data_IF_899009911373
#
_entry.id   IF_899009911373
#
_cell.length_a   1.000
_cell.length_b   1.000
_cell.length_c   1.000
_cell.angle_alpha   90.00
_cell.angle_beta   90.00
_cell.angle_gamma   90.00
#
_symmetry.space_group_name_H-M   'P 1'
#
loop_
_entity.id
_entity.type
_entity.pdbx_description
1 polymer ?
#
# COMPACT_ATOMS: atom_id res chain seq x y z
N UNK A 1 -9.91 15.08 27.09
CA UNK A 1 -8.10 14.89 27.22
C UNK A 1 -7.74 14.04 26.01
N UNK A 2 -7.25 14.71 24.86
CA UNK A 2 -6.12 13.41 24.12
C UNK A 2 -4.93 13.56 24.47
N UNK A 3 -4.94 11.97 24.84
CA UNK A 3 -3.42 12.12 25.34
C UNK A 3 -2.54 11.87 24.06
N UNK A 4 -1.42 12.65 24.99
CA UNK A 4 -0.24 13.11 23.84
C UNK A 4 0.54 11.94 23.55
N UNK A 5 -0.06 11.33 22.67
CA UNK A 5 0.59 10.04 22.22
C UNK A 5 2.31 10.90 21.17
N UNK A 6 3.35 10.17 21.67
CA UNK A 6 4.68 10.69 20.83
C UNK A 6 4.95 9.12 20.08
N UNK A 7 5.94 9.40 18.84
CA UNK A 7 6.96 8.44 18.64
C UNK A 7 7.97 7.67 19.90
N UNK A 8 7.75 6.35 19.64
CA UNK A 8 8.23 5.68 20.96
C UNK A 8 7.74 5.16 21.76
N UNK A 9 6.81 6.11 21.80
CA UNK A 9 5.59 5.63 23.08
C UNK A 9 5.06 3.92 23.33
N UNK A 10 5.16 3.03 23.90
CA UNK A 10 4.59 1.59 24.22
C UNK A 10 3.42 1.76 24.04
N UNK A 11 2.48 1.07 23.14
CA UNK A 11 1.09 1.48 23.22
C UNK A 11 0.28 0.03 22.91
N UNK A 12 -0.68 0.00 23.80
CA UNK A 12 -1.58 -1.31 23.53
C UNK A 12 -2.67 -1.13 22.18
N UNK A 13 -2.77 -1.18 21.06
CA UNK A 13 -3.53 -1.23 19.91
C UNK A 13 -4.72 -2.79 19.75
N UNK A 14 -5.95 -2.43 19.97
CA UNK A 14 -7.05 -3.55 19.44
C UNK A 14 -7.16 -2.97 17.92
N UNK A 15 -6.94 -4.43 17.59
CA UNK A 15 -7.63 -4.22 16.34
C UNK A 15 -8.70 -5.55 15.90
N UNK A 16 -9.99 -5.37 15.90
CA UNK A 16 -11.03 -6.18 15.08
C UNK A 16 -11.33 -6.99 15.93
N UNK A 17 -11.17 -8.51 16.02
CA UNK A 17 -11.36 -9.05 17.16
C UNK A 17 -10.33 -9.60 18.10
N UNK A 18 -9.08 -9.79 17.71
CA UNK A 18 -7.79 -10.24 18.21
C UNK A 18 -7.40 -9.32 19.36
N UNK A 19 -7.19 -9.88 20.54
CA UNK A 19 -6.62 -9.03 21.96
C UNK A 19 -6.25 -7.90 21.63
N UNK A 20 -6.11 -7.29 23.01
CA UNK A 20 -5.16 -6.16 22.63
C UNK A 20 -3.61 -6.10 22.64
N UNK A 21 -2.93 -5.83 21.36
CA UNK A 21 -1.63 -6.38 21.31
C UNK A 21 -0.45 -5.29 21.53
N UNK A 22 0.14 -5.10 21.93
CA UNK A 22 1.36 -4.25 22.76
C UNK A 22 2.21 -3.95 21.16
N UNK A 23 1.81 -2.51 20.84
CA UNK A 23 2.74 -1.77 19.75
C UNK A 23 3.80 -0.56 20.70
N UNK A 24 4.63 -0.27 19.32
CA UNK A 24 5.37 1.28 19.48
C UNK A 24 4.53 2.24 18.45
N UNK A 25 4.43 3.09 18.71
CA UNK A 25 3.87 4.30 17.69
C UNK A 25 5.30 4.55 16.95
N UNK A 26 5.38 4.90 15.71
CA UNK A 26 6.48 4.48 14.51
C UNK A 26 6.36 6.46 13.58
N UNK A 27 7.23 6.73 13.73
CA UNK A 27 7.05 7.89 12.75
C UNK A 27 6.99 7.54 11.34
N UNK A 28 5.62 8.69 11.05
CA UNK A 28 5.07 8.27 9.43
C UNK A 28 6.12 8.62 8.33
N UNK A 29 7.61 9.63 8.25
CA UNK A 29 8.05 10.06 7.88
C UNK A 29 8.76 8.53 7.51
N UNK A 30 9.19 7.48 8.33
CA UNK A 30 10.28 6.47 7.98
C UNK A 30 9.06 4.87 7.02
N UNK A 31 7.97 5.44 7.32
CA UNK A 31 7.23 4.35 6.89
C UNK A 31 7.60 3.72 5.83
N UNK A 32 7.31 2.53 4.81
CA UNK A 32 6.83 2.56 3.58
C UNK A 32 6.38 3.31 2.93
N UNK A 33 7.02 3.19 1.83
CA UNK A 33 5.82 3.80 0.88
C UNK A 33 4.20 3.06 0.98
N UNK A 34 4.19 1.74 0.62
CA UNK A 34 2.95 1.50 0.68
C UNK A 34 2.39 1.36 1.72
N UNK A 35 2.71 1.29 3.38
CA UNK A 35 1.86 2.16 4.38
C UNK A 35 1.57 3.38 4.31
N UNK A 36 2.59 4.38 3.98
CA UNK A 36 2.39 5.84 3.82
C UNK A 36 1.29 6.32 3.35
N UNK A 37 1.39 5.49 2.45
CA UNK A 37 -0.01 5.72 0.87
C UNK A 37 -1.06 5.46 1.41
N UNK A 38 -1.46 4.38 2.84
CA UNK A 38 -2.86 3.81 3.27
C UNK A 38 -2.80 4.76 4.56
N UNK A 39 -2.16 6.26 4.92
CA UNK A 39 -2.48 6.79 6.21
C UNK A 39 -3.73 7.33 5.98
N UNK A 40 -4.55 7.64 7.52
CA UNK A 40 -5.65 8.15 7.39
C UNK A 40 -5.35 9.24 8.36
N UNK A 41 -6.33 10.15 7.74
CA UNK A 41 -6.25 11.20 8.97
C UNK A 41 -6.23 11.51 10.26
N UNK A 42 -5.46 12.03 10.89
CA UNK A 42 -5.64 12.12 12.84
C UNK A 42 -5.21 10.89 13.01
N UNK A 43 -4.51 9.61 12.38
CA UNK A 43 -4.25 7.98 12.88
C UNK A 43 -2.69 8.83 12.78
N UNK A 44 -2.25 7.65 13.62
CA UNK A 44 -0.52 7.68 14.28
C UNK A 44 -0.25 6.29 13.39
N UNK A 45 0.67 5.68 13.05
CA UNK A 45 1.33 4.25 12.65
C UNK A 45 1.97 4.09 13.98
N UNK A 46 1.14 2.02 14.02
CA UNK A 46 1.68 1.47 15.26
C UNK A 46 2.50 0.60 14.63
N UNK A 47 3.32 -0.24 15.28
CA UNK A 47 4.15 -1.14 15.13
C UNK A 47 4.42 -2.23 15.52
N UNK A 48 3.71 -3.43 15.70
CA UNK A 48 3.30 -4.31 16.72
C UNK A 48 4.92 -5.03 16.88
N UNK A 49 4.58 -5.57 18.16
CA UNK A 49 5.63 -6.50 18.53
C UNK A 49 5.93 -8.29 18.29
N UNK A 50 6.35 -8.90 17.47
CA UNK A 50 6.92 -10.24 16.79
C UNK A 50 5.55 -10.22 15.58
N UNK A 51 5.48 -9.00 14.71
CA UNK A 51 4.93 -9.01 13.88
C UNK A 51 5.35 -7.79 12.85
N UNK A 52 5.90 -8.20 12.01
CA UNK A 52 5.84 -6.63 10.80
C UNK A 52 5.26 -6.16 10.17
N UNK A 53 3.92 -5.96 10.55
CA UNK A 53 2.60 -5.15 9.88
C UNK A 53 2.65 -3.92 10.53
N UNK A 54 2.55 -2.64 10.06
CA UNK A 54 1.76 -1.45 10.58
C UNK A 54 0.24 -1.18 10.46
N UNK A 55 0.20 -0.42 11.60
CA UNK A 55 -1.29 -0.01 11.55
C UNK A 55 -1.77 0.82 11.77
N UNK A 56 -2.73 1.56 11.28
CA UNK A 56 -3.16 3.37 11.46
C UNK A 56 -4.18 3.48 12.55
N UNK A 57 -3.92 3.51 13.45
CA UNK A 57 -4.93 3.90 14.01
C UNK A 57 -4.86 5.04 14.76
N UNK A 58 -6.27 5.77 15.75
CA UNK A 58 -6.49 6.82 15.98
C UNK A 58 -5.85 7.29 17.80
N UNK A 59 -5.15 7.86 18.21
CA UNK A 59 -4.60 8.31 19.62
C UNK A 59 -5.34 7.59 20.60
N UNK A 60 -7.19 8.02 20.46
CA UNK A 60 -7.94 8.06 21.05
C UNK A 60 -8.33 6.88 21.57
N UNK A 61 -7.62 5.54 20.50
CA UNK A 61 -8.41 4.39 20.61
C UNK A 61 -6.69 3.70 21.11
N UNK A 62 -5.93 3.99 21.47
CA UNK A 62 -4.53 3.80 21.61
C UNK A 62 -4.18 3.96 23.36
N UNK A 63 -3.82 2.68 24.38
CA UNK A 63 -4.44 2.53 25.36
C UNK A 63 -2.23 3.07 25.63
N UNK A 64 -1.90 3.77 26.68
CA UNK A 64 -0.50 3.59 27.14
C UNK A 64 -0.44 2.18 27.55
N UNK A 65 0.75 1.43 27.55
CA UNK A 65 1.18 -0.06 28.13
C UNK A 65 2.81 0.72 28.87
N UNK A 66 1.97 0.36 30.45
CA UNK A 66 3.40 0.23 31.49
C UNK A 66 4.23 -0.82 31.55
N UNK A 67 5.47 -1.21 31.65
CA UNK A 67 5.99 -1.95 32.61
C UNK A 67 5.24 -3.01 32.83
N UNK A 68 4.92 -2.41 34.18
CA UNK A 68 4.04 -2.97 35.36
C UNK A 68 2.64 -4.08 34.59
N UNK A 69 2.03 -3.46 33.76
CA UNK A 69 1.07 -4.34 32.87
C UNK A 69 1.60 -4.98 32.14
N UNK A 70 3.11 -5.50 30.98
CA UNK A 70 3.96 -6.32 30.90
C UNK A 70 3.94 -7.20 31.54
N UNK A 71 4.47 -7.04 33.01
CA UNK A 71 4.87 -8.34 33.42
C UNK A 71 3.59 -9.07 34.04
N UNK A 72 2.46 -8.25 34.87
CA UNK A 72 1.38 -9.17 35.17
C UNK A 72 0.66 -9.82 34.01
N UNK A 73 0.62 -9.34 32.58
CA UNK A 73 -0.08 -10.26 31.63
C UNK A 73 0.98 -11.44 31.35
N UNK A 74 2.08 -11.31 31.40
CA UNK A 74 3.30 -12.39 30.95
C UNK A 74 3.26 -13.28 32.38
N UNK A 75 3.00 -13.10 33.30
CA UNK A 75 2.76 -14.08 35.08
C UNK A 75 1.59 -14.47 34.41
N UNK A 76 0.52 -14.13 34.23
CA UNK A 76 -0.54 -14.34 34.01
C UNK A 76 -0.95 -15.68 32.61
N UNK A 77 -0.37 -15.19 31.87
CA UNK A 77 -0.90 -15.79 30.74
C UNK A 77 0.49 -16.57 30.11
N UNK A 78 1.62 -16.48 30.70
CA UNK A 78 2.85 -17.71 30.40
C UNK A 78 2.34 -19.28 30.48
N UNK A 79 1.12 -19.73 30.91
CA UNK A 79 1.21 -20.91 30.56
C UNK A 79 -0.20 -21.30 29.50
N UNK A 80 -0.37 -20.47 29.10
CA UNK A 80 -1.34 -20.74 28.13
C UNK A 80 -0.84 -20.52 26.63
N UNK A 81 -1.49 -21.96 26.06
CA UNK A 81 -0.32 -22.19 24.53
C UNK A 81 -1.47 -21.66 23.50
N UNK A 82 -2.37 -21.50 23.62
CA UNK A 82 -3.50 -20.71 22.64
C UNK A 82 -2.82 -19.19 22.19
N UNK A 83 -2.02 -18.81 23.19
CA UNK A 83 -1.48 -17.49 22.85
C UNK A 83 -0.12 -17.08 23.39
N UNK A 84 0.85 -17.71 22.38
CA UNK A 84 1.85 -17.81 22.68
C UNK A 84 2.80 -16.68 21.79
N UNK A 85 2.55 -16.66 20.50
CA UNK A 85 2.52 -15.25 19.99
C UNK A 85 2.46 -13.93 20.29
N UNK A 86 1.10 -13.71 21.80
CA UNK A 86 0.84 -12.57 21.99
C UNK A 86 1.64 -12.23 23.10
N UNK A 87 1.67 -13.75 23.86
CA UNK A 87 2.80 -13.58 25.21
C UNK A 87 4.65 -13.10 24.63
N UNK A 88 4.56 -13.97 23.52
CA UNK A 88 6.26 -13.54 22.93
C UNK A 88 6.15 -11.75 22.73
N UNK A 89 4.72 -11.20 22.45
CA UNK A 89 4.84 -10.04 21.58
C UNK A 89 5.00 -9.01 22.95
N UNK A 90 4.05 -9.62 24.15
CA UNK A 90 4.52 -8.78 25.41
C UNK A 90 6.12 -8.69 25.96
N UNK A 91 6.59 -10.02 25.57
CA UNK A 91 8.55 -10.22 26.17
C UNK A 91 9.24 -9.41 25.47
N UNK A 92 8.89 -9.44 23.90
CA UNK A 92 9.39 -8.24 23.06
C UNK A 92 9.16 -6.92 23.58
N UNK A 93 8.16 -6.32 24.20
CA UNK A 93 7.98 -5.66 24.28
C UNK A 93 8.63 -4.67 26.05
N UNK A 94 8.78 -6.14 26.63
CA UNK A 94 9.47 -5.95 27.98
C UNK A 94 10.71 -5.78 27.71
N UNK A 95 11.36 -6.53 26.93
CA UNK A 95 12.49 -5.95 26.19
C UNK A 95 13.00 -4.81 25.48
N UNK A 96 11.66 -3.80 25.43
CA UNK A 96 12.19 -2.97 24.86
C UNK A 96 12.64 -1.40 25.34
N UNK A 97 13.90 -1.28 25.30
CA UNK A 97 14.86 -0.05 26.03
C UNK A 97 14.53 1.06 24.88
N UNK A 98 15.87 1.01 24.05
CA UNK A 98 16.15 2.71 22.91
C UNK A 98 15.53 1.99 21.69
N UNK A 99 14.54 3.13 21.25
CA UNK A 99 13.52 3.36 20.13
C UNK A 99 14.96 3.28 18.91
N UNK A 100 15.88 3.42 18.95
CA UNK A 100 16.97 3.39 17.73
C UNK A 100 17.60 1.81 17.57
N UNK A 101 17.34 1.37 18.73
CA UNK A 101 17.61 -0.07 18.35
C UNK A 101 16.67 -0.97 17.85
N UNK A 102 15.34 -0.11 18.31
CA UNK A 102 14.01 -1.05 17.96
C UNK A 102 14.05 -0.51 16.03
N UNK A 103 14.11 0.98 15.78
CA UNK A 103 14.28 1.03 14.56
C UNK A 103 14.93 0.73 13.63
N UNK A 104 16.13 0.28 14.27
CA UNK A 104 17.72 -0.59 13.43
C UNK A 104 17.26 -1.89 13.10
N UNK A 105 17.10 -2.74 14.36
CA UNK A 105 16.34 -3.87 14.13
C UNK A 105 15.32 -4.26 12.95
N UNK A 106 14.05 -3.23 13.13
CA UNK A 106 12.77 -3.66 12.39
C UNK A 106 13.44 -3.01 10.71
N UNK A 107 14.31 -1.87 10.21
CA UNK A 107 15.10 -1.80 8.66
C UNK A 107 15.89 -2.87 8.77
N UNK A 108 16.32 -3.95 9.42
CA UNK A 108 17.06 -5.04 9.06
C UNK A 108 16.03 -6.09 8.47
N UNK A 109 15.43 -6.57 9.30
CA UNK A 109 14.24 -7.29 8.73
C UNK A 109 13.15 -6.91 7.68
N UNK A 110 13.11 -5.76 7.44
CA UNK A 110 12.65 -4.85 6.02
C UNK A 110 13.27 -4.85 5.17
N UNK A 111 14.90 -5.01 5.23
CA UNK A 111 16.04 -5.41 4.20
C UNK A 111 15.98 -3.35 3.77
N UNK A 112 15.75 -2.78 4.88
CA UNK A 112 16.07 -1.03 4.53
C UNK A 112 16.78 -0.21 4.78
N UNK A 113 17.67 -1.19 5.88
CA UNK A 113 19.00 -0.53 6.62
C UNK A 113 19.61 0.44 5.72
N UNK A 114 19.50 0.69 4.32
CA UNK A 114 20.03 1.39 3.62
C UNK A 114 19.60 2.71 3.84
N UNK A 115 18.24 2.72 3.51
CA UNK A 115 16.98 4.11 3.63
C UNK A 115 17.35 4.55 4.96
N UNK A 116 17.12 4.10 6.46
CA UNK A 116 17.52 4.54 7.54
C UNK A 116 18.57 5.10 7.21
N UNK A 117 19.97 4.70 6.91
CA UNK A 117 21.45 5.50 6.77
C UNK A 117 21.34 6.45 5.89
N UNK A 118 20.90 6.22 5.12
CA UNK A 118 20.72 7.65 4.23
C UNK A 118 19.49 8.62 4.56
N UNK A 119 18.54 8.43 5.24
CA UNK A 119 17.69 9.29 6.10
C UNK A 119 18.48 9.78 7.56
N UNK A 120 19.18 9.61 8.05
CA UNK A 120 20.56 9.88 9.13
C UNK A 120 21.60 11.02 8.39
N UNK A 121 22.01 10.71 7.29
CA UNK A 121 23.08 11.60 6.35
C UNK A 121 22.04 12.76 5.86
N UNK A 122 21.01 12.47 5.66
CA UNK A 122 20.45 13.88 5.16
C UNK A 122 20.13 14.81 5.95
N UNK A 123 19.06 14.31 7.07
CA UNK A 123 18.64 15.00 7.87
C UNK A 123 19.22 15.57 9.32
N UNK A 124 20.61 14.89 9.56
CA UNK A 124 21.67 15.24 10.06
C UNK A 124 21.67 14.64 11.74
N UNK A 125 20.50 13.97 11.77
CA UNK A 125 20.30 13.72 13.36
C UNK A 125 19.78 12.19 13.55
N UNK A 126 20.00 11.70 14.47
CA UNK A 126 19.42 10.49 14.70
C UNK A 126 17.55 10.28 14.90
N UNK A 127 16.73 9.51 14.82
CA UNK A 127 15.22 9.81 15.40
C UNK A 127 15.78 9.72 16.79
N UNK A 128 14.80 10.67 17.66
CA UNK A 128 15.21 10.75 19.08
C UNK A 128 13.22 10.28 19.20
N UNK A 129 12.91 8.91 20.21
CA UNK A 129 11.91 9.20 20.69
C UNK A 129 11.23 10.15 21.70
N UNK A 130 9.81 10.98 21.67
CA UNK A 130 9.31 11.96 21.71
C UNK A 130 8.88 12.74 21.05
N UNK A 131 8.98 12.68 19.87
CA UNK A 131 9.23 13.69 18.06
C UNK A 131 7.46 13.41 18.16
N UNK A 132 7.03 14.08 17.24
CA UNK A 132 5.37 14.51 16.70
C UNK A 132 5.20 12.95 15.87
N UNK A 133 4.99 12.26 16.08
CA UNK A 133 4.43 10.83 14.95
C UNK A 133 3.75 11.46 13.59
N UNK A 134 2.84 12.53 13.64
CA UNK A 134 2.13 12.97 12.26
C UNK A 134 3.30 13.70 11.30
N UNK A 135 4.55 14.01 11.42
CA UNK A 135 5.39 14.05 10.58
C UNK A 135 5.77 13.33 9.91
N UNK A 136 4.99 14.03 8.84
CA UNK A 136 4.98 13.16 7.36
C UNK A 136 6.70 13.31 6.44
N UNK A 137 6.54 12.27 5.10
CA UNK A 137 7.81 12.78 4.66
C UNK A 137 7.60 14.23 3.75
N UNK A 138 8.15 15.51 4.39
CA UNK A 138 8.59 16.66 3.81
C UNK A 138 9.03 15.73 2.32
N UNK A 139 8.97 16.78 1.08
CA UNK A 139 9.18 16.14 -0.42
C UNK A 139 10.45 16.91 -0.37
N UNK A 140 11.71 15.64 0.26
CA UNK A 140 12.87 16.07 -0.02
C UNK A 140 12.72 15.97 -1.49
N UNK A 141 13.00 16.91 -2.55
CA UNK A 141 13.12 16.64 -3.78
C UNK A 141 14.28 16.30 -3.98
N UNK A 142 13.66 14.62 -4.95
CA UNK A 142 14.68 14.17 -5.67
C UNK A 142 15.47 14.80 -6.71
N UNK A 143 16.43 15.92 -6.45
CA UNK A 143 17.64 16.60 -7.14
C UNK A 143 18.66 15.80 -7.37
N UNK A 144 18.23 14.46 -8.32
CA UNK A 144 19.65 14.04 -8.91
C UNK A 144 19.54 14.27 -10.42
N UNK A 145 20.52 15.40 -10.24
CA UNK A 145 21.74 15.55 -11.13
C UNK A 145 20.90 15.02 -12.57
N UNK A 146 20.49 16.01 -13.35
CA UNK A 146 20.96 16.42 -14.86
C UNK A 146 22.03 17.45 -14.66
N UNK A 147 23.22 17.19 -15.48
CA UNK A 147 24.18 18.50 -15.48
C UNK A 147 24.24 18.37 -16.93
N UNK A 148 24.58 20.00 -17.14
CA UNK A 148 24.61 20.25 -18.52
C UNK A 148 23.90 20.31 -19.55
N UNK A 149 22.92 21.71 -19.64
CA UNK A 149 23.48 22.36 -20.72
C UNK A 149 23.26 23.96 -20.80
N UNK A 150 23.97 24.65 -20.65
CA UNK A 150 24.23 26.26 -20.24
C UNK A 150 22.84 26.97 -21.51
N UNK A 151 22.31 27.94 -21.45
CA UNK A 151 21.95 29.34 -22.39
C UNK A 151 21.14 29.92 -21.65
N UNK A 152 21.82 31.33 -21.73
CA UNK A 152 21.48 32.64 -21.14
C UNK A 152 20.22 32.90 -22.01
N UNK A 153 19.26 34.05 -21.73
CA UNK A 153 19.73 35.41 -20.84
C UNK A 153 18.05 35.62 -20.82
N UNK A 154 18.18 36.77 -19.36
CA UNK A 154 17.69 38.00 -19.03
C UNK A 154 16.00 38.06 -18.99
N UNK A 155 15.58 39.30 -18.17
CA UNK A 155 14.36 39.95 -18.25
C UNK A 155 13.52 39.16 -17.08
N UNK A 156 13.76 40.07 -15.74
CA UNK A 156 13.16 41.50 -14.79
C UNK A 156 11.50 41.23 -15.05
N UNK A 157 10.70 41.47 -13.78
CA UNK A 157 9.84 42.43 -13.67
C UNK A 157 8.83 42.04 -12.67
N UNK A 158 8.46 42.14 -11.29
CA UNK A 158 7.87 43.10 -10.71
C UNK A 158 6.57 41.99 -10.24
N UNK A 159 5.86 41.53 -8.93
CA UNK A 159 5.40 42.46 -7.96
C UNK A 159 3.94 41.83 -7.86
N UNK A 160 3.85 41.55 -6.52
CA UNK A 160 2.20 41.69 -5.80
C UNK A 160 0.82 41.82 -6.20
N UNK A 161 0.09 41.09 -5.79
CA UNK A 161 -0.21 41.21 -4.57
C UNK A 161 -1.47 40.18 -4.19
N UNK A 162 -2.12 40.11 -3.15
CA UNK A 162 -2.94 39.78 -2.41
C UNK A 162 -4.49 39.14 -3.08
N UNK A 163 -5.50 38.46 -2.27
CA UNK A 163 -5.76 38.53 -1.31
C UNK A 163 -7.64 37.34 -0.62
N UNK A 164 -7.97 36.91 0.18
CA UNK A 164 -9.40 36.56 -0.11
C UNK A 164 -10.04 35.97 -0.53
N UNK A 165 -10.40 34.52 -0.06
CA UNK A 165 -11.72 34.34 1.03
C UNK A 165 -12.94 34.25 -0.25
N UNK A 166 -13.79 33.54 0.21
CA UNK A 166 -14.66 32.56 1.21
C UNK A 166 -15.34 31.60 0.57
N UNK A 167 -15.48 30.48 1.10
CA UNK A 167 -17.13 29.77 2.28
C UNK A 167 -17.82 29.04 1.30
N UNK A 168 -17.77 28.08 1.53
CA UNK A 168 -19.50 27.69 1.75
C UNK A 168 -19.60 26.10 2.01
N UNK A 169 -20.31 26.03 3.29
CA UNK A 169 -20.45 24.23 3.41
C UNK A 169 -21.44 23.65 2.94
N UNK A 170 -21.42 22.19 3.26
CA UNK A 170 -22.54 20.79 3.48
C UNK A 170 -22.16 19.61 3.10
N UNK A 171 -21.69 19.01 4.46
CA UNK A 171 -22.78 18.50 5.11
C UNK A 171 -23.97 17.36 4.48
N UNK A 172 -23.72 16.09 4.51
CA UNK A 172 -24.83 15.33 4.61
C UNK A 172 -23.83 13.83 4.72
N UNK A 173 -23.91 12.94 5.77
CA UNK A 173 -24.10 11.69 6.30
C UNK A 173 -25.86 11.41 6.07
N UNK A 174 -26.02 10.33 6.09
CA UNK A 174 -25.65 8.64 6.57
C UNK A 174 -25.79 7.89 5.64
N UNK A 175 -25.19 6.13 5.10
CA UNK A 175 -25.71 5.23 6.23
C UNK A 175 -25.65 3.74 5.89
N UNK A 176 -24.92 3.28 6.92
CA UNK A 176 -25.03 1.61 7.06
C UNK A 176 -25.59 0.83 5.74
N UNK A 177 -25.13 -0.17 5.35
CA UNK A 177 -25.47 -1.87 6.03
C UNK A 177 -24.25 -2.75 6.06
N UNK A 178 -24.82 -3.64 6.95
CA UNK A 178 -24.38 -4.73 7.19
C UNK A 178 -23.91 -6.33 6.51
N UNK A 179 -22.55 -6.85 7.15
CA UNK A 179 -22.55 -8.19 6.60
C UNK A 179 -22.99 -9.39 6.40
N UNK A 180 -22.79 -10.73 5.69
CA UNK A 180 -22.09 -11.86 6.93
C UNK A 180 -20.59 -12.43 5.77
N UNK A 181 -19.54 -13.01 6.76
CA UNK A 181 -19.57 -14.14 7.14
C UNK A 181 -19.62 -15.43 6.49
N UNK A 182 -18.33 -15.81 6.28
CA UNK A 182 -18.14 -17.33 6.56
C UNK A 182 -16.93 -18.06 6.06
N UNK A 183 -16.06 -19.04 7.21
CA UNK A 183 -14.90 -19.85 6.95
C UNK A 183 -13.78 -19.77 6.11
N UNK A 184 -12.45 -19.85 7.30
CA UNK A 184 -11.77 -20.86 7.57
C UNK A 184 -11.15 -21.99 6.31
N UNK A 185 -9.66 -21.89 6.38
CA UNK A 185 -8.82 -22.43 7.45
C UNK A 185 -6.81 -21.82 7.14
N UNK A 186 -6.90 -22.31 7.85
CA UNK A 186 -5.38 -21.91 8.41
C UNK A 186 -4.39 -23.15 8.00
N UNK A 187 -3.44 -23.35 7.35
CA UNK A 187 -2.13 -24.40 7.26
C UNK A 187 -0.69 -23.58 7.36
N UNK A 188 -0.54 -24.08 8.50
CA UNK A 188 1.07 -23.47 9.13
C UNK A 188 2.28 -24.31 8.01
N UNK A 189 3.27 -23.43 8.27
CA UNK A 189 4.46 -23.76 8.08
C UNK A 189 5.25 -24.55 6.87
N UNK A 190 6.16 -24.00 6.15
CA UNK A 190 7.43 -25.04 6.13
C UNK A 190 8.51 -23.65 5.01
N UNK A 191 9.53 -23.60 5.67
CA UNK A 191 11.01 -22.73 5.28
C UNK A 191 11.19 -23.67 4.36
N UNK A 192 11.05 -23.00 2.91
CA UNK A 192 11.70 -22.93 2.14
C UNK A 192 12.04 -21.72 1.16
N UNK A 193 13.37 -21.15 0.78
CA UNK A 193 13.78 -19.77 0.06
C UNK A 193 12.91 -20.38 -1.11
N UNK A 194 12.03 -19.84 -1.48
CA UNK A 194 11.09 -19.62 -2.83
C UNK A 194 11.37 -18.18 -3.02
N UNK A 195 10.83 -17.81 -4.65
CA UNK A 195 10.59 -16.21 -4.59
C UNK A 195 9.15 -16.02 -4.20
N UNK A 196 8.74 -15.09 -3.39
CA UNK A 196 7.36 -14.96 -3.16
C UNK A 196 6.38 -14.81 -4.15
N UNK A 197 5.89 -15.95 -4.13
CA UNK A 197 4.85 -16.19 -5.51
C UNK A 197 4.00 -15.49 -4.98
N UNK A 198 3.86 -14.45 -5.73
CA UNK A 198 2.66 -12.73 -5.64
C UNK A 198 1.31 -13.59 -5.50
N UNK A 199 0.52 -13.67 -4.43
CA UNK A 199 -0.71 -13.98 -3.76
C UNK A 199 -1.57 -14.32 -4.96
N UNK A 200 -1.83 -15.05 -5.25
CA UNK A 200 -2.89 -15.03 -6.79
C UNK A 200 -4.01 -14.08 -6.40
N UNK A 201 -4.65 -13.92 -5.23
CA UNK A 201 -5.72 -12.81 -4.84
C UNK A 201 -5.03 -11.56 -4.80
N UNK A 202 -3.70 -11.14 -5.09
CA UNK A 202 -2.95 -9.99 -4.93
C UNK A 202 -2.60 -9.63 -7.13
N UNK A 203 -2.69 -10.62 -7.66
CA UNK A 203 -2.81 -10.64 -9.20
C UNK A 203 -3.97 -10.32 -9.49
N UNK A 204 -4.56 -11.22 -9.21
CA UNK A 204 -6.46 -10.49 -9.69
C UNK A 204 -6.87 -9.20 -9.08
N UNK A 205 -6.47 -8.56 -8.10
CA UNK A 205 -6.45 -7.33 -7.36
C UNK A 205 -5.94 -6.03 -8.07
N UNK A 206 -4.77 -6.77 -9.11
CA UNK A 206 -3.40 -5.89 -9.82
C UNK A 206 -4.08 -5.82 -11.34
N UNK A 207 -4.78 -7.16 -11.17
CA UNK A 207 -5.20 -6.95 -12.91
C UNK A 207 -6.36 -5.77 -13.06
N UNK A 208 -7.55 -6.05 -11.85
CA UNK A 208 -8.91 -5.07 -11.51
C UNK A 208 -8.28 -3.90 -11.50
N UNK A 209 -7.06 -3.30 -11.07
CA UNK A 209 -6.72 -1.67 -10.73
C UNK A 209 -5.90 -1.13 -12.87
N UNK A 210 -5.40 -2.49 -13.06
CA UNK A 210 -5.48 -2.02 -14.43
C UNK A 210 -6.03 -1.83 -15.02
N UNK A 211 -7.37 -2.64 -15.30
CA UNK A 211 -8.61 -2.35 -15.95
C UNK A 211 -8.93 -1.12 -15.36
N UNK A 212 -9.23 -0.68 -14.21
CA UNK A 212 -10.38 0.41 -13.63
C UNK A 212 -9.65 1.84 -13.81
N UNK A 213 -8.17 1.82 -13.73
CA UNK A 213 -8.03 2.82 -14.55
C UNK A 213 -8.18 3.27 -15.94
N UNK A 214 -7.31 1.69 -16.59
CA UNK A 214 -7.07 2.58 -18.07
C UNK A 214 -8.92 2.31 -18.32
N UNK A 215 -9.98 1.99 -18.26
CA UNK A 215 -11.29 2.01 -18.71
C UNK A 215 -11.40 3.80 -18.09
N UNK A 216 -11.24 4.51 -16.72
CA UNK A 216 -11.53 5.38 -16.69
C UNK A 216 -10.77 6.30 -17.54
N UNK A 217 -9.38 6.11 -17.84
CA UNK A 217 -8.56 7.26 -18.28
C UNK A 217 -9.19 7.55 -20.22
N UNK A 218 -9.56 6.20 -20.65
CA UNK A 218 -10.10 6.20 -21.69
C UNK A 218 -11.03 6.09 -22.23
N UNK A 219 -12.16 5.44 -21.71
CA UNK A 219 -13.53 4.81 -21.68
C UNK A 219 -14.77 5.39 -21.26
N UNK A 220 -14.49 6.02 -19.85
CA UNK A 220 -15.38 6.57 -18.67
C UNK A 220 -15.45 7.52 -18.61
N UNK A 221 -15.13 8.56 -19.48
CA UNK A 221 -15.15 10.51 -19.81
C UNK A 221 -15.79 10.73 -20.72
N UNK A 222 -16.62 11.69 -20.54
CA UNK A 222 -17.67 12.76 -20.72
C UNK A 222 -16.28 13.60 -21.55
N UNK A 223 -15.26 13.41 -21.29
CA UNK A 223 -13.90 14.64 -21.79
C UNK A 223 -12.92 14.33 -22.33
N UNK A 224 -12.34 14.82 -23.07
CA UNK A 224 -10.89 13.97 -24.11
C UNK A 224 -10.19 13.75 -23.15
N UNK A 225 -9.07 12.69 -23.10
CA UNK A 225 -8.13 12.45 -22.48
C UNK A 225 -7.05 13.09 -21.80
N UNK A 226 -6.49 13.66 -20.47
CA UNK A 226 -5.62 14.48 -20.93
C UNK A 226 -4.30 14.00 -20.77
N UNK A 227 -3.55 14.91 -21.60
CA UNK A 227 -1.75 14.00 -21.62
C UNK A 227 -1.50 13.61 -20.20
N UNK A 228 -1.45 13.71 -19.24
CA UNK A 228 -0.88 13.17 -18.32
C UNK A 228 -1.91 11.47 -18.06
N UNK A 229 -3.29 11.36 -18.27
CA UNK A 229 -4.13 10.01 -18.39
C UNK A 229 -3.43 9.08 -19.41
N UNK A 230 -3.12 9.76 -20.64
CA UNK A 230 -2.45 9.14 -22.27
C UNK A 230 -0.92 8.82 -21.54
N UNK A 231 -0.61 9.22 -20.90
CA UNK A 231 0.80 8.88 -19.96
C UNK A 231 0.80 7.76 -19.51
N UNK A 232 -0.10 7.64 -18.05
CA UNK A 232 -0.28 6.82 -17.87
C UNK A 232 -0.88 5.61 -18.26
N UNK A 233 -1.90 5.31 -19.33
CA UNK A 233 -2.37 4.80 -19.95
C UNK A 233 -1.01 3.93 -20.61
N UNK A 234 -0.41 4.34 -21.32
CA UNK A 234 0.33 3.88 -21.70
C UNK A 234 1.87 2.83 -20.75
N UNK A 235 1.85 4.08 -19.55
CA UNK A 235 2.80 3.20 -18.09
C UNK A 235 1.99 1.47 -18.07
N UNK A 236 1.39 1.89 -18.07
CA UNK A 236 0.28 0.53 -17.40
C UNK A 236 -0.35 -0.48 -18.86
N UNK A 237 -0.31 0.15 -19.81
CA UNK A 237 -0.21 -1.09 -21.19
C UNK A 237 1.24 -1.44 -21.54
N UNK A 238 2.34 -0.72 -21.32
CA UNK A 238 3.48 -1.78 -21.09
C UNK A 238 4.03 -2.36 -20.04
N UNK A 239 3.73 -2.06 -18.76
CA UNK A 239 4.13 -2.83 -17.87
C UNK A 239 2.83 -4.12 -17.86
N UNK A 240 1.80 -4.52 -18.47
CA UNK A 240 1.35 -5.30 -19.02
C UNK A 240 1.91 -5.84 -19.61
N UNK A 241 1.77 -5.90 -21.09
CA UNK A 241 3.11 -6.23 -21.74
C UNK A 241 4.36 -6.72 -21.68
N UNK A 242 4.94 -6.30 -20.34
CA UNK A 242 6.53 -7.04 -19.84
C UNK A 242 6.00 -8.15 -19.27
N UNK A 243 5.10 -7.80 -18.70
CA UNK A 243 4.42 -9.06 -17.82
C UNK A 243 3.65 -9.99 -18.17
N UNK A 244 3.64 -10.48 -19.66
CA UNK A 244 2.52 -11.07 -20.62
C UNK A 244 3.39 -12.71 -21.33
N UNK A 245 4.60 -12.11 -21.59
CA UNK A 245 5.46 -13.06 -22.60
C UNK A 245 6.59 -13.92 -21.17
N UNK A 246 5.81 -14.04 -19.80
CA UNK A 246 7.29 -14.58 -19.13
C UNK A 246 6.77 -15.85 -18.73
N UNK A 247 7.16 -17.32 -18.83
CA UNK A 247 7.50 -18.68 -18.87
C UNK A 247 6.53 -18.81 -17.26
N UNK A 248 6.00 -17.77 -16.60
CA UNK A 248 4.67 -17.68 -15.67
C UNK A 248 4.55 -16.75 -15.84
N UNK A 249 3.28 -16.13 -16.66
CA UNK A 249 2.62 -15.05 -17.04
C UNK A 249 1.85 -15.16 -15.90
N UNK A 250 1.86 -13.59 -15.15
CA UNK A 250 1.59 -12.96 -14.24
C UNK A 250 0.01 -13.07 -14.58
N UNK A 251 -0.56 -12.45 -15.79
CA UNK A 251 -1.98 -12.73 -16.22
C UNK A 251 -2.11 -14.13 -16.70
N UNK A 252 -2.67 -15.03 -15.79
CA UNK A 252 -3.23 -16.34 -16.00
C UNK A 252 -4.95 -16.43 -16.69
N UNK A 253 -5.21 -17.29 -16.43
CA UNK A 253 -6.61 -17.39 -17.41
C UNK A 253 -7.50 -16.32 -16.13
N UNK A 254 -7.32 -17.40 -14.63
CA UNK A 254 -8.31 -16.76 -14.12
C UNK A 254 -8.23 -15.15 -13.33
N UNK A 255 -6.85 -14.88 -13.59
CA UNK A 255 -6.73 -13.52 -13.23
C UNK A 255 -7.11 -12.68 -14.91
N UNK A 256 -7.35 -12.78 -15.69
CA UNK A 256 -7.87 -12.42 -17.34
C UNK A 256 -9.77 -12.66 -16.69
N UNK A 257 -9.75 -14.08 -16.71
CA UNK A 257 -11.43 -14.14 -16.30
C UNK A 257 -11.87 -13.23 -15.37
N UNK A 258 -11.47 -13.00 -14.14
CA UNK A 258 -12.16 -12.16 -13.21
C UNK A 258 -11.96 -10.66 -13.69
N UNK A 259 -10.63 -10.34 -14.00
CA UNK A 259 -10.47 -9.17 -14.98
C UNK A 259 -11.55 -8.43 -15.70
N UNK A 260 -11.73 -9.40 -16.58
CA UNK A 260 -12.08 -9.35 -17.94
C UNK A 260 -11.15 -8.18 -18.40
N UNK A 261 -10.01 -8.20 -18.61
CA UNK A 261 -8.89 -7.02 -19.09
C UNK A 261 -9.16 -7.65 -20.79
N UNK A 262 -8.66 -8.24 -21.38
CA UNK A 262 -8.92 -8.82 -22.31
C UNK A 262 -9.88 -8.17 -23.00
N UNK A 263 -11.14 -8.02 -22.37
CA UNK A 263 -12.09 -7.31 -23.17
C UNK A 263 -12.36 -5.99 -23.67
N UNK A 264 -11.58 -5.35 -22.11
CA UNK A 264 -11.52 -3.77 -22.30
C UNK A 264 -10.28 -3.61 -23.41
N UNK A 265 -8.97 -3.72 -23.43
CA UNK A 265 -8.43 -4.02 -24.56
C UNK A 265 -8.65 -4.14 -26.15
N UNK A 266 -9.85 -5.54 -26.19
CA UNK A 266 -10.45 -5.18 -27.64
C UNK A 266 -11.30 -4.34 -27.82
N UNK A 267 -12.30 -3.65 -26.60
CA UNK A 267 -12.81 -2.11 -26.84
C UNK A 267 -11.87 -1.29 -26.85
N UNK A 268 -10.88 -1.18 -27.10
CA UNK A 268 -9.65 0.24 -26.95
C UNK A 268 -9.44 -0.06 -28.67
N UNK A 269 -9.34 -1.29 -28.99
CA UNK A 269 -9.20 -1.74 -30.12
C UNK A 269 -10.09 -1.64 -31.18
N UNK A 270 -11.21 -1.58 -30.89
CA UNK A 270 -12.39 -0.99 -31.42
C UNK A 270 -12.70 0.05 -31.84
N UNK A 271 -12.36 1.01 -30.76
CA UNK A 271 -12.83 2.48 -30.87
C UNK A 271 -11.58 3.38 -31.95
N UNK A 272 -11.99 3.95 -32.73
CA UNK A 272 -11.57 4.89 -33.69
C UNK A 272 -10.85 5.86 -33.44
N UNK A 273 -11.91 6.42 -31.95
CA UNK A 273 -10.73 7.54 -31.45
C UNK A 273 -9.17 7.37 -30.28
N UNK A 274 -9.20 6.14 -30.31
CA UNK A 274 -8.26 5.72 -29.04
C UNK A 274 -6.90 4.90 -30.46
N UNK A 275 -7.17 5.06 -31.72
CA UNK A 275 -5.81 4.40 -32.37
C UNK A 275 -4.86 4.08 -32.09
N UNK A 276 -4.04 5.30 -31.49
CA UNK A 276 -2.87 5.40 -30.82
C UNK A 276 -2.48 4.14 -29.89
N UNK A 277 -3.75 3.71 -29.11
CA UNK A 277 -3.27 2.20 -28.10
C UNK A 277 -3.40 1.28 -28.71
N UNK A 278 -3.72 0.61 -30.18
CA UNK A 278 -4.23 -0.17 -31.03
C UNK A 278 -2.64 -1.52 -31.00
N UNK A 279 -1.79 -0.34 -31.65
CA UNK A 279 -0.84 -1.48 -31.86
C UNK A 279 0.12 -2.21 -30.63
N UNK A 280 -0.11 -1.69 -29.29
CA UNK A 280 0.30 -2.21 -28.13
C UNK A 280 -0.65 -2.88 -27.76
N UNK A 281 -2.11 -2.57 -27.66
CA UNK A 281 -3.23 -3.66 -27.31
C UNK A 281 -3.44 -4.80 -28.40
N UNK A 282 -2.86 -4.60 -29.28
CA UNK A 282 -2.84 -5.72 -30.70
C UNK A 282 -1.77 -6.65 -29.82
N UNK A 283 -1.02 -6.14 -29.51
CA UNK A 283 0.42 -7.30 -29.55
C UNK A 283 -0.03 -7.66 -28.01
N UNK A 284 -0.22 -6.88 -26.94
CA UNK A 284 -0.71 -7.59 -25.76
C UNK A 284 -1.81 -9.19 -26.15
N UNK A 285 -2.76 -8.50 -26.65
CA UNK A 285 -4.68 -9.49 -26.95
C UNK A 285 -3.42 -10.70 -27.65
N UNK A 286 -2.63 -10.84 -28.82
CA UNK A 286 -1.84 -11.96 -29.31
C UNK A 286 -1.20 -12.93 -28.51
N UNK A 287 -0.11 -12.06 -27.61
CA UNK A 287 0.23 -12.49 -26.00
C UNK A 287 -0.53 -13.65 -25.48
N UNK A 288 -2.25 -12.76 -25.56
CA UNK A 288 -3.01 -13.72 -24.21
C UNK A 288 -4.04 -15.06 -25.40
N UNK A 289 -3.74 -14.84 -26.48
CA UNK A 289 -4.82 -15.46 -27.45
C UNK A 289 -4.71 -16.98 -27.01
N UNK A 290 -3.69 -18.05 -26.46
CA UNK A 290 -4.33 -19.04 -26.45
C UNK A 290 -4.99 -19.09 -24.82
N UNK A 291 -4.82 -18.29 -23.97
CA UNK A 291 -5.41 -18.03 -22.52
C UNK A 291 -7.00 -17.22 -23.02
N UNK A 292 -7.11 -16.67 -24.24
CA UNK A 292 -8.43 -15.82 -24.26
C UNK A 292 -9.20 -17.51 -24.96
N UNK A 293 -8.95 -18.19 -25.97
CA UNK A 293 -9.29 -19.02 -26.32
C UNK A 293 -9.44 -20.27 -25.20
N UNK A 294 -9.01 -20.60 -24.22
CA UNK A 294 -9.23 -21.62 -23.14
C UNK A 294 -10.44 -20.77 -22.24
N UNK A 295 -10.35 -19.48 -22.30
CA UNK A 295 -11.56 -18.65 -21.45
C UNK A 295 -12.98 -18.67 -22.15
N UNK A 296 -12.75 -18.97 -23.35
CA UNK A 296 -13.90 -18.89 -24.37
C UNK A 296 -14.67 -20.09 -24.32
N UNK A 297 -13.62 -21.89 -24.49
CA UNK A 297 -13.71 -22.91 -24.52
C UNK A 297 -15.01 -23.23 -22.79
N UNK A 298 -14.17 -22.58 -21.58
CA UNK A 298 -14.81 -22.89 -20.92
C UNK A 298 -16.21 -22.39 -20.30
N UNK A 299 -16.30 -21.31 -20.67
CA UNK A 299 -18.00 -20.73 -21.04
C UNK A 299 -19.00 -21.51 -22.43
N UNK A 300 -18.41 -22.67 -23.11
CA UNK A 300 -19.04 -22.93 -23.46
C UNK A 300 -19.91 -24.22 -23.15
N UNK A 301 -18.67 -24.89 -22.49
CA UNK A 301 -18.84 -26.09 -20.96
C UNK A 301 -20.10 -25.62 -20.28
N UNK A 302 -19.99 -24.26 -19.58
CA UNK A 302 -20.86 -24.12 -18.39
C UNK A 302 -22.44 -24.02 -18.77
N UNK A 303 -22.43 -23.73 -20.17
CA UNK A 303 -24.13 -23.73 -21.00
C UNK A 303 -24.57 -25.03 -20.69
N UNK A 304 -25.81 -25.60 -20.04
CA UNK A 304 -26.17 -26.80 -20.00
C UNK A 304 -27.02 -27.07 -21.07
N UNK A 305 -26.69 -28.35 -21.90
CA UNK A 305 -27.40 -29.42 -22.79
C UNK A 305 -28.69 -28.92 -22.59
N UNK A 306 -29.86 -28.30 -23.54
CA UNK A 306 -31.27 -27.81 -23.53
C UNK A 306 -32.21 -29.07 -22.69
#
# INVERSE_FOLDING_TARGET
>A
MTKDIRTGDLVLCKVGSFPPWPAVVFPQRLLRDDVYRKRKSNCVAVCFFNDPTYYWEQPSRLKRLDRDTIHTFISEHSKNANQRELINAYKEANNFGDFNVFLQGKFEEEKRLKELKAFEKSEGSKIVAGEDPFIGRTKVVNKRKKASISFNDDLKGKEEKQQSNEGSNSNIKPSKKKRPMDNMEVKLNTNIKKKVKLDYSRKIEISLLFRRRIQRNLIQRETPPTEADVKETYELLNRIYENSDTKRPFFDVNALRESKLHKLLKAIVNDAHLEEFHPLCKEILLSWAEIITELKKEKLQVLPTP
#
